data_IF_931289158533
#
_entry.id   IF_931289158533
#
_cell.length_a   1.000
_cell.length_b   1.000
_cell.length_c   1.000
_cell.angle_alpha   90.00
_cell.angle_beta   90.00
_cell.angle_gamma   90.00
#
_symmetry.space_group_name_H-M   'P 1'
#
loop_
_entity.id
_entity.type
_entity.pdbx_description
1 polymer ?
#
# COMPACT_ATOMS: atom_id res chain seq x y z
N UNK A 1 47.87 -10.51 -41.63
CA UNK A 1 47.82 -9.30 -40.78
C UNK A 1 46.41 -8.62 -40.92
N UNK A 2 45.39 -8.79 -41.58
CA UNK A 2 44.28 -8.35 -42.32
C UNK A 2 43.23 -8.63 -41.50
N UNK A 3 43.03 -9.75 -41.13
CA UNK A 3 42.01 -10.52 -40.48
C UNK A 3 41.80 -10.06 -38.90
N UNK A 4 43.15 -9.79 -38.18
CA UNK A 4 42.94 -9.54 -36.61
C UNK A 4 42.30 -8.16 -36.39
N UNK A 5 42.17 -7.12 -37.19
CA UNK A 5 41.73 -5.52 -37.23
C UNK A 5 40.51 -5.98 -36.90
N UNK A 6 39.57 -6.74 -37.82
CA UNK A 6 38.22 -6.83 -37.74
C UNK A 6 37.26 -8.10 -36.62
N UNK A 7 38.45 -8.48 -35.62
CA UNK A 7 37.83 -9.29 -34.56
C UNK A 7 38.14 -8.40 -33.39
N UNK A 8 38.62 -7.36 -33.44
CA UNK A 8 38.89 -6.22 -32.06
C UNK A 8 37.53 -5.55 -32.46
N UNK A 9 36.94 -5.39 -33.75
CA UNK A 9 35.80 -4.20 -33.60
C UNK A 9 34.92 -4.89 -33.38
N UNK A 10 34.70 -6.25 -33.33
CA UNK A 10 33.42 -7.18 -33.60
C UNK A 10 33.63 -7.07 -31.74
N UNK A 11 34.81 -7.25 -30.56
CA UNK A 11 34.59 -7.03 -29.35
C UNK A 11 34.35 -5.53 -28.47
N UNK A 12 34.60 -4.92 -29.11
CA UNK A 12 34.14 -3.17 -28.85
C UNK A 12 32.89 -3.13 -28.95
N UNK A 13 32.07 -3.33 -30.08
CA UNK A 13 30.96 -3.28 -30.07
C UNK A 13 30.11 -4.16 -29.08
N UNK A 14 30.50 -5.68 -28.56
CA UNK A 14 30.11 -6.28 -27.42
C UNK A 14 29.40 -5.60 -26.41
N UNK A 15 31.11 -4.72 -26.36
CA UNK A 15 31.19 -4.34 -24.52
C UNK A 15 30.53 -3.06 -24.22
N UNK A 16 29.80 -2.66 -25.53
CA UNK A 16 28.89 -1.41 -24.64
C UNK A 16 27.39 -1.43 -24.93
N UNK A 17 27.05 -3.02 -24.81
CA UNK A 17 25.74 -3.09 -24.65
C UNK A 17 25.45 -4.05 -23.28
N UNK A 18 26.08 -3.96 -22.41
CA UNK A 18 26.18 -4.76 -20.64
C UNK A 18 25.49 -3.00 -20.20
N UNK A 19 24.22 -2.53 -20.92
CA UNK A 19 23.57 -1.84 -19.62
C UNK A 19 23.61 -2.59 -18.40
N UNK A 20 24.26 -2.23 -17.85
CA UNK A 20 24.41 -2.50 -16.17
C UNK A 20 22.85 -2.07 -16.06
N UNK A 21 21.64 -3.49 -15.86
CA UNK A 21 20.69 -3.01 -15.10
C UNK A 21 21.10 -2.55 -13.47
N UNK A 22 20.87 -0.80 -13.79
CA UNK A 22 20.81 -0.07 -12.18
C UNK A 22 19.56 -0.78 -11.70
N UNK A 23 20.15 -1.92 -11.01
CA UNK A 23 19.45 -2.38 -9.99
C UNK A 23 18.77 -1.27 -8.77
N UNK A 24 17.81 -0.69 -9.49
CA UNK A 24 17.09 0.31 -8.55
C UNK A 24 16.83 -0.26 -7.82
N UNK A 25 17.44 0.34 -6.33
CA UNK A 25 17.34 -0.09 -5.24
C UNK A 25 15.77 0.63 -4.74
N UNK A 26 15.06 -0.27 -4.06
CA UNK A 26 13.89 0.68 -3.73
C UNK A 26 14.35 0.54 -1.89
N UNK A 27 13.81 1.71 -1.19
CA UNK A 27 13.91 2.02 -0.16
C UNK A 27 13.34 1.54 0.91
N UNK A 28 12.62 1.16 0.73
CA UNK A 28 11.35 0.85 1.91
C UNK A 28 11.38 -1.04 1.57
N UNK A 29 10.92 -1.50 2.79
CA UNK A 29 10.54 -2.86 2.78
C UNK A 29 9.77 -3.57 2.12
N UNK A 30 9.42 -4.66 1.74
CA UNK A 30 8.41 -5.77 1.52
C UNK A 30 7.22 -5.19 1.75
N UNK A 31 6.51 -4.23 1.62
CA UNK A 31 5.05 -4.33 1.68
C UNK A 31 4.08 -5.12 2.49
N UNK A 32 4.80 -6.38 1.38
CA UNK A 32 3.89 -7.74 1.84
C UNK A 32 3.91 -8.15 3.38
N UNK A 33 5.51 -7.52 4.41
CA UNK A 33 5.40 -7.43 5.54
C UNK A 33 4.47 -7.05 6.08
N UNK A 34 3.52 -5.76 5.47
CA UNK A 34 2.45 -5.16 6.33
C UNK A 34 0.99 -6.20 6.37
N UNK A 35 0.92 -7.00 5.25
CA UNK A 35 -0.25 -7.92 5.39
C UNK A 35 -0.07 -8.53 6.42
N UNK A 36 -1.64 -8.67 7.36
CA UNK A 36 -2.06 -9.69 8.12
C UNK A 36 -2.45 -11.03 6.83
N UNK A 37 -2.06 -12.01 6.69
CA UNK A 37 -2.47 -13.05 6.48
C UNK A 37 -3.45 -14.08 7.35
N UNK A 38 -4.48 -14.35 6.60
CA UNK A 38 -5.62 -15.31 7.40
C UNK A 38 -4.57 -16.34 7.41
N UNK A 39 -4.62 -17.22 8.82
CA UNK A 39 -4.25 -18.19 8.27
C UNK A 39 -5.26 -19.68 8.02
N UNK A 40 -5.95 -19.08 7.26
CA UNK A 40 -6.49 -20.12 6.59
C UNK A 40 -5.96 -21.00 4.95
N UNK A 41 -5.40 -22.12 5.18
CA UNK A 41 -4.45 -22.37 4.12
C UNK A 41 -5.42 -22.68 2.72
N UNK A 42 -6.25 -22.42 2.66
CA UNK A 42 -7.23 -22.53 1.25
C UNK A 42 -8.29 -20.87 0.70
N UNK A 43 -7.39 -20.17 1.73
CA UNK A 43 -7.93 -18.30 1.26
C UNK A 43 -6.39 -18.39 -0.48
N UNK A 44 -7.27 -17.75 -1.20
CA UNK A 44 -6.44 -17.82 -2.03
C UNK A 44 -5.32 -16.14 -1.62
N UNK A 45 -4.54 -15.68 -2.38
CA UNK A 45 -3.70 -14.88 -2.06
C UNK A 45 -3.91 -13.71 -2.59
N UNK A 46 -3.83 -12.34 -2.14
CA UNK A 46 -4.04 -11.34 -2.53
C UNK A 46 -3.33 -11.43 -3.89
N UNK A 47 -3.41 -10.53 -5.01
CA UNK A 47 -2.86 -10.40 -6.38
C UNK A 47 -1.49 -9.05 -6.17
N UNK A 48 -0.03 -9.73 -6.14
CA UNK A 48 1.11 -8.60 -5.83
C UNK A 48 1.62 -8.79 -7.39
N UNK A 49 1.82 -7.80 -7.88
CA UNK A 49 2.83 -7.24 -9.12
C UNK A 49 3.90 -6.21 -8.99
N UNK A 50 4.94 -5.90 -9.12
CA UNK A 50 5.76 -5.35 -9.39
C UNK A 50 6.20 -4.76 -10.71
N UNK A 51 6.22 -3.45 -11.05
CA UNK A 51 6.34 -2.60 -12.10
C UNK A 51 7.76 -2.52 -12.46
N UNK A 52 7.98 -1.35 -13.37
CA UNK A 52 9.23 -0.75 -13.55
C UNK A 52 9.80 0.12 -12.63
N UNK A 53 10.97 0.01 -11.89
CA UNK A 53 11.40 0.78 -10.93
C UNK A 53 10.79 0.29 -9.73
N UNK A 54 10.18 0.83 -8.52
CA UNK A 54 10.06 0.74 -7.38
C UNK A 54 8.15 0.43 -7.37
N UNK A 55 7.74 1.01 -8.47
CA UNK A 55 6.05 0.58 -8.54
C UNK A 55 5.54 -0.87 -7.78
N UNK A 56 4.89 -0.88 -7.67
CA UNK A 56 4.05 -2.18 -6.35
C UNK A 56 2.73 -2.30 -6.70
N UNK A 57 1.80 -3.13 -7.03
CA UNK A 57 0.51 -2.89 -6.79
C UNK A 57 0.08 -4.32 -6.13
N UNK A 58 -1.22 -4.25 -5.43
CA UNK A 58 -1.66 -4.92 -4.60
C UNK A 58 -3.18 -5.23 -4.69
N UNK A 59 -3.99 -5.93 -5.46
CA UNK A 59 -4.81 -6.23 -5.80
C UNK A 59 -5.39 -6.95 -4.77
N UNK A 60 -6.62 -6.31 -4.03
CA UNK A 60 -7.70 -7.04 -2.79
C UNK A 60 -9.13 -6.99 -2.84
N UNK A 61 -9.75 -8.07 -2.67
CA UNK A 61 -11.32 -7.87 -2.37
C UNK A 61 -11.87 -6.36 -2.17
N UNK A 62 -12.79 -6.00 -2.38
CA UNK A 62 -13.62 -5.18 -2.07
C UNK A 62 -14.80 -5.35 -1.06
N UNK A 63 -14.28 -5.19 0.33
CA UNK A 63 -15.43 -5.49 1.05
C UNK A 63 -14.84 -5.01 3.04
N UNK A 64 -15.83 -5.07 3.91
CA UNK A 64 -15.37 -4.34 5.49
C UNK A 64 -13.73 -5.04 5.97
N UNK A 65 -13.52 -6.23 5.56
CA UNK A 65 -12.03 -7.13 5.81
C UNK A 65 -10.97 -6.53 4.93
N UNK A 66 -11.19 -6.00 4.06
CA UNK A 66 -9.96 -5.38 3.37
C UNK A 66 -10.19 -3.76 4.05
N UNK A 67 -9.09 -3.18 5.03
CA UNK A 67 -8.72 -2.54 5.38
C UNK A 67 -7.54 -2.47 5.77
N UNK A 68 -6.89 -0.43 5.74
CA UNK A 68 -5.47 0.13 6.57
C UNK A 68 -5.55 0.14 7.98
N UNK A 69 -4.65 0.02 9.19
CA UNK A 69 -4.71 0.88 10.13
C UNK A 69 -3.12 1.53 10.25
N UNK A 70 -3.51 2.79 10.62
CA UNK A 70 -2.35 3.60 11.13
C UNK A 70 -2.11 4.03 12.18
N UNK A 71 -1.16 4.45 12.34
CA UNK A 71 -0.26 5.21 14.05
C UNK A 71 -1.06 6.45 13.87
N UNK A 72 -2.00 7.18 15.04
CA UNK A 72 -2.46 8.03 15.14
C UNK A 72 -0.89 9.11 16.11
N UNK A 73 -0.32 8.27 16.34
CA UNK A 73 1.07 9.67 17.00
C UNK A 73 2.52 9.53 15.87
N UNK A 74 2.06 9.14 14.60
CA UNK A 74 2.91 9.08 13.67
C UNK A 74 1.91 9.20 12.19
N UNK A 75 1.23 10.29 12.35
CA UNK A 75 0.32 11.54 11.32
C UNK A 75 0.19 12.72 11.41
N UNK A 76 0.34 12.88 10.07
CA UNK A 76 0.26 14.22 10.02
C UNK A 76 -1.48 14.94 10.40
N UNK A 77 -2.25 13.78 10.78
CA UNK A 77 -3.76 14.29 10.67
C UNK A 77 -3.77 15.02 12.82
N UNK A 78 -4.27 16.44 12.48
CA UNK A 78 -4.96 16.89 13.58
C UNK A 78 -6.13 16.37 14.16
N UNK A 79 -5.90 15.63 14.81
CA UNK A 79 -8.09 15.26 15.50
C UNK A 79 -7.64 14.90 16.70
N UNK A 80 -8.28 16.52 17.46
CA UNK A 80 -7.88 16.72 19.12
C UNK A 80 -9.49 16.16 19.43
N UNK A 81 -10.27 15.85 18.80
CA UNK A 81 -11.62 14.61 19.66
C UNK A 81 -11.12 13.80 20.01
N UNK A 82 -10.04 12.68 19.22
CA UNK A 82 -9.61 11.68 19.56
C UNK A 82 -9.49 11.19 21.20
N UNK A 83 -9.88 10.15 22.08
CA UNK A 83 -9.24 9.52 22.79
C UNK A 83 -7.81 9.07 22.85
N UNK A 84 -7.15 9.52 23.67
CA UNK A 84 -5.83 9.04 24.02
C UNK A 84 -5.30 7.99 24.82
N UNK A 85 -6.53 7.30 26.00
CA UNK A 85 -6.01 6.52 26.33
C UNK A 85 -6.94 5.18 25.62
N UNK A 86 -7.25 5.03 24.48
CA UNK A 86 -7.24 3.90 23.63
C UNK A 86 -6.39 3.96 22.81
N UNK A 87 -6.09 2.33 21.99
CA UNK A 87 -5.27 2.06 21.44
C UNK A 87 -5.04 3.23 20.22
N UNK A 88 -3.80 3.53 20.00
CA UNK A 88 -3.68 5.13 18.89
C UNK A 88 -3.53 4.33 17.91
N UNK A 89 -4.66 3.75 17.19
CA UNK A 89 -4.76 3.11 15.75
C UNK A 89 -6.30 3.25 15.02
N UNK A 90 -5.65 4.23 13.82
CA UNK A 90 -7.00 5.05 13.14
C UNK A 90 -6.99 3.61 12.58
N UNK A 91 -8.75 3.49 11.63
CA UNK A 91 -8.79 2.35 10.69
C UNK A 91 -9.02 3.05 9.44
N UNK A 92 -8.78 2.95 8.53
CA UNK A 92 -9.01 3.11 6.76
C UNK A 92 -9.99 2.08 6.06
N UNK A 93 -11.24 2.16 5.79
CA UNK A 93 -11.67 1.05 5.53
C UNK A 93 -11.87 1.06 3.93
N UNK A 94 -11.81 -0.13 3.31
CA UNK A 94 -11.93 0.40 1.78
C UNK A 94 -13.60 0.85 1.45
N UNK A 95 -14.30 0.52 2.51
CA UNK A 95 -15.62 0.40 2.22
C UNK A 95 -16.40 1.58 3.04
N UNK A 96 -17.68 1.78 2.48
CA UNK A 96 -18.64 3.43 3.04
C UNK A 96 -19.22 2.54 4.27
N UNK A 97 -18.48 2.03 5.57
CA UNK A 97 -18.97 2.03 6.81
C UNK A 97 -19.41 0.24 7.16
N UNK A 98 -19.37 0.26 8.37
CA UNK A 98 -19.06 -1.30 9.02
C UNK A 98 -20.20 -2.13 8.57
N UNK A 99 -21.27 -1.80 7.76
CA UNK A 99 -22.47 -2.93 7.63
C UNK A 99 -23.33 -2.66 6.41
N UNK A 100 -22.07 -2.40 5.29
CA UNK A 100 -22.62 -2.73 3.86
C UNK A 100 -21.73 -4.11 3.39
N UNK A 101 -22.23 -5.28 3.20
CA UNK A 101 -22.57 -6.28 2.91
C UNK A 101 -22.13 -5.92 1.36
N UNK A 102 -21.21 -5.10 0.56
CA UNK A 102 -21.08 -4.48 -0.96
C UNK A 102 -19.88 -5.11 -0.95
N UNK A 103 -19.68 -6.27 -1.31
CA UNK A 103 -18.49 -6.91 -1.99
C UNK A 103 -18.84 -5.84 -3.60
N UNK A 104 -18.08 -5.48 -3.82
CA UNK A 104 -17.33 -4.49 -5.16
C UNK A 104 -16.59 -5.25 -6.33
N UNK A 105 -16.22 -4.38 -6.91
CA UNK A 105 -15.06 -4.74 -7.96
C UNK A 105 -13.28 -4.83 -7.38
N UNK A 106 -12.21 -6.04 -7.20
CA UNK A 106 -11.36 -5.81 -6.38
C UNK A 106 -10.59 -4.52 -6.74
N UNK A 107 -9.65 -3.71 -5.67
CA UNK A 107 -8.90 -2.44 -5.67
C UNK A 107 -7.61 -2.76 -5.15
N UNK A 108 -7.12 -1.78 -5.93
CA UNK A 108 -5.46 -1.75 -5.46
C UNK A 108 -5.45 -1.11 -4.89
N UNK A 109 -5.02 -1.71 -3.59
CA UNK A 109 -4.65 -0.72 -2.28
C UNK A 109 -3.60 0.58 -2.38
N UNK A 110 -2.69 0.69 -3.15
CA UNK A 110 -1.77 1.44 -3.60
C UNK A 110 -2.38 2.96 -4.20
N UNK A 111 -2.98 2.53 -5.07
CA UNK A 111 -3.79 3.80 -5.51
C UNK A 111 -4.98 4.16 -4.76
N UNK A 112 -5.71 2.73 -3.96
CA UNK A 112 -6.96 3.48 -3.48
C UNK A 112 -6.45 3.94 -2.01
N UNK A 113 -5.39 3.79 -1.14
CA UNK A 113 -5.43 4.47 -0.09
C UNK A 113 -4.14 5.73 -0.11
N UNK A 114 -3.56 5.67 -1.63
CA UNK A 114 -2.65 6.33 -2.10
C UNK A 114 -0.86 6.03 -0.86
N UNK A 115 -0.61 4.92 -1.17
CA UNK A 115 0.35 4.50 -0.35
C UNK A 115 1.38 4.73 -0.96
N UNK A 116 2.83 5.43 -0.07
CA UNK A 116 3.83 5.99 -0.56
C UNK A 116 4.88 5.63 0.12
N UNK A 117 5.74 5.47 -0.72
CA UNK A 117 7.43 5.28 0.52
C UNK A 117 8.27 6.46 0.86
N UNK A 118 8.03 6.61 1.69
CA UNK A 118 9.49 7.56 2.47
C UNK A 118 10.24 7.52 3.41
N UNK A 119 11.57 8.01 3.57
CA UNK A 119 12.43 7.64 4.04
C UNK A 119 12.34 5.75 4.66
N UNK A 120 11.82 5.26 3.79
CA UNK A 120 12.29 3.53 4.59
C UNK A 120 10.90 2.61 4.97
N UNK A 121 9.81 4.01 4.91
CA UNK A 121 8.20 3.75 5.79
C UNK A 121 7.49 3.62 4.60
N UNK A 122 5.82 2.91 4.99
CA UNK A 122 5.22 3.12 4.08
C UNK A 122 3.90 3.98 4.45
N UNK A 123 3.38 4.54 4.58
CA UNK A 123 2.36 5.78 4.34
C UNK A 123 1.48 5.41 3.78
N UNK A 124 0.07 5.77 3.96
CA UNK A 124 -1.06 6.32 3.43
C UNK A 124 -1.16 7.94 3.47
N UNK A 125 -1.61 8.42 2.27
CA UNK A 125 -2.22 9.53 1.87
C UNK A 125 -3.05 9.69 1.07
N UNK A 126 -4.49 8.72 0.92
CA UNK A 126 -5.75 8.95 0.72
C UNK A 126 -6.51 8.73 1.72
N UNK A 127 -8.03 8.69 1.85
CA UNK A 127 -8.50 8.38 3.07
C UNK A 127 -9.98 8.53 2.60
N UNK A 128 -10.33 7.60 1.80
CA UNK A 128 -11.88 7.72 0.41
C UNK A 128 -13.29 7.73 1.48
N UNK A 129 -12.72 6.98 2.61
CA UNK A 129 -13.95 7.07 2.87
C UNK A 129 -13.47 7.90 5.43
N UNK A 130 -12.55 8.39 5.08
CA UNK A 130 -11.97 8.85 6.48
C UNK A 130 -11.01 7.90 6.98
N UNK A 131 -10.42 8.53 7.86
CA UNK A 131 -9.81 7.46 9.62
C UNK A 131 -10.92 7.56 10.50
N UNK A 132 -11.41 6.16 10.61
CA UNK A 132 -12.33 5.44 11.83
C UNK A 132 -11.20 5.41 13.47
N UNK A 133 -12.15 6.43 13.94
CA UNK A 133 -11.07 6.31 15.87
C UNK A 133 -12.28 6.53 16.19
N UNK A 134 -12.09 6.29 17.75
CA UNK A 134 -12.91 6.33 19.14
C UNK A 134 -12.74 7.99 19.46
N UNK A 135 -13.88 8.67 19.58
CA UNK A 135 -13.47 10.10 19.76
C UNK A 135 -13.80 9.95 21.96
N UNK A 136 -13.65 11.34 22.34
CA UNK A 136 -13.22 11.54 23.82
C UNK A 136 -14.99 10.86 24.63
N UNK A 137 -16.29 11.56 23.99
CA UNK A 137 -17.42 10.75 24.38
C UNK A 137 -17.71 9.00 24.00
N UNK A 138 -16.26 8.53 23.83
CA UNK A 138 -16.37 7.02 23.77
C UNK A 138 -17.44 6.23 22.14
N UNK A 139 -17.65 6.98 21.53
CA UNK A 139 -18.24 7.24 20.35
C UNK A 139 -17.52 7.10 18.89
N UNK A 140 -17.66 5.97 18.18
CA UNK A 140 -17.26 6.06 16.93
C UNK A 140 -17.29 7.16 15.72
N UNK A 141 -16.16 7.76 15.46
CA UNK A 141 -16.13 9.04 14.83
C UNK A 141 -15.73 8.60 13.33
N UNK A 142 -15.41 9.17 12.21
CA UNK A 142 -14.44 9.77 11.47
C UNK A 142 -13.75 11.41 11.43
N UNK A 143 -12.51 10.99 10.84
CA UNK A 143 -11.95 12.27 9.94
C UNK A 143 -11.67 12.60 9.19
N UNK A 144 -11.90 13.69 8.01
CA UNK A 144 -10.88 13.50 6.63
C UNK A 144 -12.23 12.99 5.73
N UNK A 145 -13.11 12.75 6.05
CA UNK A 145 -14.35 11.84 5.10
C UNK A 145 -14.73 13.30 4.29
N UNK A 146 -14.53 12.91 2.78
CA UNK A 146 -14.60 13.78 1.77
C UNK A 146 -13.15 14.60 0.88
N UNK A 147 -12.37 13.97 1.72
CA UNK A 147 -10.91 14.31 1.21
C UNK A 147 -10.65 15.57 1.67
N UNK A 148 -10.75 15.94 3.26
CA UNK A 148 -10.29 17.11 3.71
C UNK A 148 -8.72 16.93 3.70
N UNK A 149 -8.43 15.38 5.03
CA UNK A 149 -6.96 15.37 4.86
C UNK A 149 -6.13 14.54 3.89
N UNK A 150 -6.69 14.25 2.45
CA UNK A 150 -5.79 14.05 1.64
C UNK A 150 -4.73 14.49 1.23
N UNK A 151 -3.06 13.71 1.34
CA UNK A 151 -1.87 14.48 0.88
C UNK A 151 -1.18 14.34 2.39
N UNK A 152 -2.17 14.51 3.42
CA UNK A 152 -1.74 14.16 4.69
C UNK A 152 -1.05 12.58 4.99
N UNK A 153 0.42 12.77 5.41
CA UNK A 153 0.83 11.49 5.60
C UNK A 153 0.58 10.79 6.70
N UNK A 154 0.18 9.05 6.74
CA UNK A 154 0.14 8.60 8.36
C UNK A 154 1.42 7.13 7.69
N UNK A 155 1.65 6.54 9.38
CA UNK A 155 1.89 5.58 8.68
C UNK A 155 1.46 4.18 8.92
N UNK A 156 1.69 3.75 7.85
CA UNK A 156 0.67 2.27 7.98
C UNK A 156 1.71 0.90 8.82
N UNK A 157 0.22 0.72 9.78
CA UNK A 157 0.99 -0.40 10.95
C UNK A 157 0.68 -1.60 10.52
N UNK A 158 0.05 -1.28 10.11
CA UNK A 158 -0.91 -2.89 8.93
C UNK A 158 -2.05 -3.55 8.30
N UNK A 159 -2.03 -4.07 7.49
CA UNK A 159 -3.02 -3.87 5.73
C UNK A 159 -3.24 -5.24 6.29
N UNK A 160 -4.97 -5.63 6.05
CA UNK A 160 -5.59 -6.55 6.09
C UNK A 160 -6.26 -6.34 4.25
N UNK A 161 -6.06 -7.53 3.65
CA UNK A 161 -6.35 -7.35 2.09
C UNK A 161 -6.96 -8.72 2.05
N UNK A 162 -8.28 -8.96 1.89
CA UNK A 162 -9.02 -9.90 1.56
C UNK A 162 -8.97 -10.58 -0.05
N UNK A 163 -9.10 -11.38 -0.07
CA UNK A 163 -8.54 -11.82 -1.47
C UNK A 163 -9.76 -11.54 -2.72
N UNK A 164 -9.59 -11.39 -3.97
CA UNK A 164 -10.11 -10.59 -4.72
C UNK A 164 -11.32 -12.11 -5.04
N UNK A 165 -12.41 -12.50 -4.93
CA UNK A 165 -13.34 -13.36 -5.37
C UNK A 165 -12.91 -13.83 -6.81
N UNK A 166 -12.87 -14.95 -7.27
CA UNK A 166 -12.84 -15.63 -8.12
C UNK A 166 -13.89 -15.02 -8.96
N UNK A 167 -13.69 -14.78 -10.04
CA UNK A 167 -14.60 -14.42 -11.31
C UNK A 167 -14.97 -16.08 -11.93
N UNK A 168 -16.20 -16.10 -11.12
CA UNK A 168 -16.96 -17.20 -11.79
C UNK A 168 -17.53 -17.30 -12.93
#
# INVERSE_FOLDING_TARGET
MKYLILISVIFLSVSCCLKTKNSVVCECSDIRDLIIRHDNPNASDFIYSEGAGCERNITCGYNIITYARMWWNQTEIVNDDRRLDWPPLGLLYSIKGAGSETIGKPVNIFSFFGIVCEDGEWYVTKYPFGVTYRSKNNLPQRVGENGEVDGLKSLIYVIACEPPAESA
#
